data_IF_815741283041
#
_entry.id   IF_815741283041
#
_cell.length_a   1.000
_cell.length_b   1.000
_cell.length_c   1.000
_cell.angle_alpha   90.00
_cell.angle_beta   90.00
_cell.angle_gamma   90.00
#
_symmetry.space_group_name_H-M   'P 1'
#
loop_
_entity.id
_entity.type
_entity.pdbx_description
1 polymer ?
#
# COMPACT_ATOMS: atom_id res chain seq x y z
N UNK A 1 2.37 5.08 -14.22
CA UNK A 1 2.97 3.95 -13.23
C UNK A 1 2.13 4.54 -11.87
N UNK A 2 0.94 3.46 -11.34
CA UNK A 2 0.37 3.72 -10.03
C UNK A 2 1.09 2.27 -9.44
N UNK A 3 1.67 2.58 -7.72
CA UNK A 3 1.64 1.41 -7.33
C UNK A 3 0.99 1.06 -5.92
N UNK A 4 0.82 0.04 -5.93
CA UNK A 4 -0.09 -0.34 -4.71
C UNK A 4 0.70 -1.07 -3.56
N UNK A 5 0.69 -0.81 -2.07
CA UNK A 5 1.02 -0.88 -1.07
C UNK A 5 0.15 -1.77 -0.05
N UNK A 6 0.20 -3.41 -0.79
CA UNK A 6 -0.76 -3.98 0.36
C UNK A 6 -0.31 -4.37 1.60
N UNK A 7 -0.71 -3.77 3.01
CA UNK A 7 0.03 -3.87 4.16
C UNK A 7 1.04 -3.37 4.92
N UNK A 8 0.58 -1.74 4.74
CA UNK A 8 1.30 -0.62 4.79
C UNK A 8 2.08 -0.50 6.71
N UNK A 9 2.62 -1.39 7.28
CA UNK A 9 3.21 -2.08 8.15
C UNK A 9 4.52 -0.52 8.37
N UNK A 10 5.56 -1.02 9.52
CA UNK A 10 6.58 -0.27 9.75
C UNK A 10 7.15 -0.43 7.64
N UNK A 11 7.32 -1.50 7.31
CA UNK A 11 8.33 -1.91 5.97
C UNK A 11 7.54 -1.44 5.24
N UNK A 12 6.05 -1.43 4.73
CA UNK A 12 5.38 -1.15 3.64
C UNK A 12 4.97 0.82 3.61
N UNK A 13 5.34 0.90 4.87
CA UNK A 13 5.27 2.43 4.98
C UNK A 13 6.93 3.27 4.81
N UNK A 14 8.00 2.74 5.14
CA UNK A 14 9.45 2.86 4.78
C UNK A 14 9.28 2.86 3.11
N UNK A 15 8.79 1.97 2.64
CA UNK A 15 8.94 1.40 0.92
C UNK A 15 7.99 2.90 0.40
N UNK A 16 6.87 3.19 0.79
CA UNK A 16 5.79 4.27 0.53
C UNK A 16 6.54 5.25 0.20
N UNK A 17 6.92 5.52 1.72
CA UNK A 17 7.99 7.02 1.66
C UNK A 17 8.31 7.06 1.08
N UNK A 18 9.63 6.71 0.80
CA UNK A 18 10.71 6.07 -0.23
C UNK A 18 10.26 6.73 -1.91
N UNK A 19 8.95 5.65 -2.23
CA UNK A 19 8.44 5.54 -3.43
C UNK A 19 8.42 6.99 -3.64
N UNK A 20 7.71 8.03 -2.90
CA UNK A 20 7.12 9.28 -3.08
C UNK A 20 7.72 10.41 -2.95
N UNK A 21 8.79 10.27 -1.91
CA UNK A 21 9.83 10.76 -2.02
C UNK A 21 11.04 11.20 -3.45
N UNK A 22 11.36 10.10 -3.59
CA UNK A 22 11.80 10.00 -5.25
C UNK A 22 11.13 10.11 -6.19
N UNK A 23 10.03 10.37 -6.16
CA UNK A 23 8.91 10.73 -7.17
C UNK A 23 9.26 9.37 -8.24
N UNK A 24 8.86 8.55 -7.71
CA UNK A 24 9.25 7.18 -8.41
C UNK A 24 7.52 6.73 -8.47
N UNK A 25 7.04 6.57 -9.76
CA UNK A 25 5.32 6.46 -9.93
C UNK A 25 4.62 7.75 -9.79
N UNK A 26 3.39 7.59 -10.54
CA UNK A 26 2.48 8.66 -10.54
C UNK A 26 1.79 8.69 -9.52
N UNK A 27 1.34 7.76 -8.55
CA UNK A 27 0.82 7.18 -7.96
C UNK A 27 0.38 5.88 -6.52
N UNK A 28 0.83 6.51 -5.33
CA UNK A 28 1.31 5.32 -4.12
C UNK A 28 -0.48 5.12 -3.44
N UNK A 29 -0.62 4.00 -3.52
CA UNK A 29 -1.83 3.73 -2.84
C UNK A 29 -1.41 2.76 -1.43
N UNK A 30 -1.78 3.10 -0.29
CA UNK A 30 -1.42 2.19 0.45
C UNK A 30 -2.44 1.94 1.66
N UNK A 31 -2.67 0.51 1.85
CA UNK A 31 -3.60 -0.39 2.43
C UNK A 31 -3.44 -0.66 4.11
N UNK A 32 -4.19 -0.27 4.81
CA UNK A 32 -3.99 -1.18 6.29
C UNK A 32 -4.95 -0.80 6.76
N UNK A 33 -5.31 -2.29 7.90
CA UNK A 33 -6.40 -2.50 8.76
C UNK A 33 -7.20 -0.88 9.55
N UNK A 34 -5.92 -0.14 9.68
CA UNK A 34 -5.95 0.77 10.78
C UNK A 34 -5.51 2.19 10.04
N UNK A 35 -6.34 2.64 9.20
CA UNK A 35 -5.99 3.88 7.95
C UNK A 35 -5.26 5.22 8.63
N UNK A 36 -5.53 5.30 9.95
CA UNK A 36 -5.31 6.60 11.14
C UNK A 36 -3.64 6.12 11.27
N UNK A 37 -3.36 5.21 11.14
CA UNK A 37 -1.90 5.02 11.45
C UNK A 37 -0.61 5.23 9.98
N UNK A 38 -1.79 5.48 9.11
CA UNK A 38 -0.74 6.19 7.47
C UNK A 38 -1.43 7.62 7.11
N UNK A 39 -1.38 8.22 8.66
CA UNK A 39 -1.72 9.74 8.27
C UNK A 39 -0.62 10.38 7.87
N UNK A 40 0.74 10.01 8.30
CA UNK A 40 2.08 10.81 7.20
C UNK A 40 2.15 10.46 6.09
N UNK A 41 2.05 9.07 5.74
CA UNK A 41 1.91 8.47 4.25
C UNK A 41 0.76 9.67 3.45
N UNK A 42 0.00 9.71 3.79
CA UNK A 42 -1.48 10.73 3.09
C UNK A 42 -1.02 12.13 3.51
N UNK A 43 -0.65 12.36 4.23
CA UNK A 43 0.62 13.94 4.12
C UNK A 43 1.54 14.17 3.43
N UNK A 44 2.43 13.35 3.25
CA UNK A 44 3.39 12.93 2.14
C UNK A 44 2.52 12.80 0.19
N UNK A 45 1.28 12.83 0.46
CA UNK A 45 0.30 12.51 -0.77
C UNK A 45 0.23 11.03 -1.33
N UNK A 46 0.39 10.05 -0.58
CA UNK A 46 -0.38 9.15 -0.78
C UNK A 46 -1.59 8.43 -0.84
N UNK A 47 -2.16 8.07 -1.46
CA UNK A 47 -3.99 7.40 -1.19
C UNK A 47 -3.66 6.64 0.07
N UNK A 48 -4.89 6.64 0.99
CA UNK A 48 -4.47 5.53 1.84
C UNK A 48 -6.36 5.15 2.02
N UNK A 49 -6.09 3.88 2.21
CA UNK A 49 -7.21 2.83 2.32
C UNK A 49 -7.43 1.55 3.19
N UNK A 50 -8.72 1.26 3.46
CA UNK A 50 -8.29 -0.44 4.13
C UNK A 50 -8.59 -1.41 3.13
N UNK A 51 -9.22 -1.26 1.69
CA UNK A 51 -9.31 -1.69 0.87
C UNK A 51 -8.50 -2.59 -0.07
N UNK A 52 -8.03 -3.68 0.17
CA UNK A 52 -7.03 -4.32 -0.80
C UNK A 52 -7.53 -4.75 -1.78
N UNK A 53 -8.36 -4.50 -2.24
CA UNK A 53 -9.21 -4.89 -3.45
C UNK A 53 -9.14 -3.87 -4.52
N UNK A 54 -9.29 -2.90 -3.84
CA UNK A 54 -9.22 -1.27 -4.47
C UNK A 54 -7.89 -1.25 -4.65
N UNK A 55 -7.08 -0.95 -3.95
CA UNK A 55 -5.44 -0.89 -4.21
C UNK A 55 -5.27 -1.71 -5.42
N UNK A 56 -5.43 -3.17 -5.17
CA UNK A 56 -4.53 -3.90 -6.19
C UNK A 56 -5.26 -3.87 -7.52
N UNK A 57 -7.01 -3.49 -7.73
CA UNK A 57 -7.35 -2.88 -8.89
C UNK A 57 -6.71 -2.12 -9.51
N UNK A 58 -6.29 -0.67 -8.52
CA UNK A 58 -5.90 0.23 -9.50
C UNK A 58 -4.49 0.44 -9.50
N UNK A 59 -3.63 -0.59 -8.91
CA UNK A 59 -1.71 -0.49 -8.95
C UNK A 59 -1.46 -1.33 -10.37
N UNK A 60 -0.76 -0.51 -10.85
CA UNK A 60 0.06 -1.56 -11.98
C UNK A 60 1.26 -2.69 -11.12
N UNK A 61 1.59 -1.97 -10.19
CA UNK A 61 2.44 -2.86 -9.18
C UNK A 61 1.75 -2.62 -7.56
N UNK A 62 2.19 -4.30 -7.49
CA UNK A 62 1.39 -4.66 -6.26
C UNK A 62 2.86 -4.72 -5.37
N UNK A 63 2.88 -4.30 -4.45
CA UNK A 63 3.99 -5.09 -3.70
C UNK A 63 2.98 -5.12 -2.02
N UNK A 64 3.27 -6.83 -1.66
CA UNK A 64 2.89 -7.08 -0.80
C UNK A 64 3.77 -7.20 0.47
N UNK A 65 3.08 -6.11 1.38
CA UNK A 65 4.15 -5.97 2.94
C UNK A 65 3.24 -6.77 4.41
N UNK A 66 2.79 -7.77 3.62
CA UNK A 66 1.70 -8.18 4.93
C UNK A 66 2.90 -9.46 5.68
N UNK A 67 2.31 -9.94 6.53
CA UNK A 67 2.68 -10.91 7.41
C UNK A 67 2.60 -12.02 6.79
N UNK A 68 4.09 -13.25 6.77
CA UNK A 68 3.77 -14.32 6.00
C UNK A 68 2.63 -15.17 5.88
N UNK A 69 1.65 -15.49 7.24
CA UNK A 69 0.73 -16.51 7.83
C UNK A 69 -0.64 -15.68 7.00
N UNK A 70 -0.23 -14.03 6.52
CA UNK A 70 -1.42 -13.66 6.04
C UNK A 70 -1.66 -13.59 4.74
N UNK A 71 -0.37 -13.94 4.05
CA UNK A 71 -0.27 -13.74 2.34
C UNK A 71 -1.03 -14.66 1.76
N UNK A 72 -1.53 -15.88 2.22
CA UNK A 72 -2.35 -17.01 0.99
C UNK A 72 -4.22 -16.12 1.33
N UNK A 73 -3.72 -15.40 2.20
CA UNK A 73 -5.39 -14.91 2.68
C UNK A 73 -5.40 -13.58 1.91
N UNK A 74 -4.44 -12.70 1.76
CA UNK A 74 -4.60 -11.62 0.80
C UNK A 74 -4.82 -11.80 -0.81
N UNK A 75 -3.88 -12.87 -1.04
CA UNK A 75 -4.19 -13.11 -2.15
C UNK A 75 -5.16 -13.52 -2.94
N UNK A 76 -6.01 -14.76 -1.83
CA UNK A 76 -7.36 -14.79 -2.14
C UNK A 76 -8.31 -13.34 -2.08
N UNK A 77 -8.34 -12.82 -1.13
CA UNK A 77 -8.68 -11.29 -1.14
C UNK A 77 -8.60 -10.51 -2.61
N UNK A 78 -7.29 -10.21 -3.07
CA UNK A 78 -6.85 -9.38 -4.07
C UNK A 78 -7.36 -9.90 -5.34
N UNK A 79 -7.42 -11.32 -5.82
CA UNK A 79 -7.71 -11.67 -6.47
C UNK A 79 -8.82 -11.35 -7.49
#
# INVERSE_FOLDING_TARGET
MKIAIIGAGIIGSAIAKSLIKKRCGEKIIATRRKVEKLAELKALGAEVTRDNKYAAREGDVIILTVKPRDVKSVLKEIR
#
